data_IF_038985776090
#
_entry.id   IF_038985776090
#
_cell.length_a   1.000
_cell.length_b   1.000
_cell.length_c   1.000
_cell.angle_alpha   90.00
_cell.angle_beta   90.00
_cell.angle_gamma   90.00
#
_symmetry.space_group_name_H-M   'P 1'
#
loop_
_entity.id
_entity.type
_entity.pdbx_description
1 polymer ?
#
# COMPACT_ATOMS: atom_id res chain seq x y z
N UNK A 1 -18.73 -36.40 -9.21
CA UNK A 1 -19.29 -36.13 -10.17
C UNK A 1 -19.50 -34.27 -9.98
N UNK A 2 -18.22 -33.84 -10.39
CA UNK A 2 -18.12 -32.28 -10.33
C UNK A 2 -17.92 -31.41 -11.38
N UNK A 3 -18.82 -31.30 -12.13
CA UNK A 3 -19.14 -29.93 -12.81
C UNK A 3 -19.06 -28.69 -12.22
N UNK A 4 -17.85 -28.21 -12.08
CA UNK A 4 -17.71 -26.36 -11.62
C UNK A 4 -17.76 -25.76 -13.38
N UNK A 5 -18.70 -25.09 -13.80
CA UNK A 5 -18.39 -24.18 -15.08
C UNK A 5 -17.98 -23.23 -14.86
N UNK A 6 -16.45 -22.90 -14.85
CA UNK A 6 -16.19 -21.85 -14.73
C UNK A 6 -16.21 -20.66 -16.11
N UNK A 7 -17.12 -19.63 -15.66
CA UNK A 7 -16.93 -18.70 -16.92
C UNK A 7 -16.89 -17.53 -16.54
N UNK A 8 -15.23 -17.01 -16.94
CA UNK A 8 -15.25 -15.62 -17.34
C UNK A 8 -14.58 -14.99 -16.13
N UNK A 9 -13.77 -14.62 -15.55
CA UNK A 9 -13.55 -13.42 -14.77
C UNK A 9 -12.50 -13.54 -13.17
N UNK A 10 -11.21 -13.70 -13.06
CA UNK A 10 -10.63 -13.59 -12.24
C UNK A 10 -11.21 -13.32 -10.67
N UNK A 11 -11.11 -14.58 -10.44
CA UNK A 11 -10.26 -14.72 -8.86
C UNK A 11 -10.19 -16.38 -8.83
N UNK A 12 -9.04 -16.79 -8.72
CA UNK A 12 -8.43 -18.15 -8.33
C UNK A 12 -8.15 -18.04 -6.54
N UNK A 13 -9.13 -18.02 -6.04
CA UNK A 13 -8.40 -18.20 -4.37
C UNK A 13 -7.45 -19.13 -3.97
N UNK A 14 -6.09 -18.83 -4.11
CA UNK A 14 -5.09 -19.97 -3.48
C UNK A 14 -5.46 -20.13 -2.26
N UNK A 15 -5.99 -21.52 -1.90
CA UNK A 15 -6.54 -22.05 -0.43
C UNK A 15 -4.82 -22.83 -0.10
N UNK A 16 -4.06 -22.55 0.56
CA UNK A 16 -2.91 -23.67 1.00
C UNK A 16 -2.97 -23.96 2.11
N UNK A 17 -3.68 -25.06 2.09
CA UNK A 17 -3.94 -26.27 3.03
C UNK A 17 -2.69 -26.65 2.98
N UNK A 18 -2.19 -26.72 4.22
CA UNK A 18 -1.10 -27.80 5.16
C UNK A 18 -1.53 -27.58 6.68
N UNK A 19 -2.48 -28.60 6.67
CA UNK A 19 -2.53 -29.05 8.25
C UNK A 19 -2.06 -30.42 8.13
N UNK A 20 -0.59 -30.50 8.73
CA UNK A 20 -0.26 -31.72 8.88
C UNK A 20 -0.68 -31.69 10.55
N UNK A 21 -1.29 -33.05 10.31
CA UNK A 21 -1.71 -33.54 11.63
C UNK A 21 -0.64 -34.40 12.53
N UNK A 22 -1.23 -34.81 13.91
CA UNK A 22 -0.68 -35.37 14.67
C UNK A 22 0.29 -36.78 14.94
N UNK A 23 0.97 -36.75 15.25
CA UNK A 23 0.47 -37.66 17.14
C UNK A 23 1.79 -37.57 17.80
N UNK A 24 2.87 -37.35 18.88
CA UNK A 24 1.77 -38.43 19.86
C UNK A 24 2.29 -38.29 21.54
N UNK A 25 1.24 -38.54 22.23
CA UNK A 25 1.72 -37.94 23.65
C UNK A 25 3.72 -38.67 24.50
N UNK A 26 3.20 -37.15 25.65
CA UNK A 26 4.07 -38.07 26.29
C UNK A 26 3.70 -37.28 27.85
N UNK A 27 2.59 -37.79 29.04
CA UNK A 27 2.51 -37.36 30.32
C UNK A 27 3.93 -36.67 30.71
N UNK A 28 3.76 -36.51 31.74
CA UNK A 28 3.81 -36.50 33.60
C UNK A 28 3.82 -35.79 34.81
N UNK A 29 2.50 -36.16 35.22
CA UNK A 29 2.58 -35.68 36.47
C UNK A 29 3.73 -35.20 37.58
N UNK A 30 3.56 -33.84 37.85
CA UNK A 30 4.31 -33.15 39.46
C UNK A 30 4.95 -34.59 40.53
N UNK A 31 5.77 -34.38 40.65
CA UNK A 31 5.48 -34.10 41.86
C UNK A 31 7.50 -33.45 42.57
N UNK A 32 6.76 -32.34 43.51
CA UNK A 32 7.41 -32.40 44.68
C UNK A 32 9.26 -31.92 44.67
N UNK A 33 9.37 -30.50 45.39
CA UNK A 33 10.37 -29.91 46.03
C UNK A 33 11.75 -29.63 45.21
N UNK A 34 11.57 -28.31 45.38
CA UNK A 34 12.85 -27.56 44.57
C UNK A 34 13.44 -27.42 45.72
N UNK A 35 14.77 -28.15 46.00
CA UNK A 35 16.03 -27.27 46.83
C UNK A 35 17.39 -27.80 46.31
N UNK A 36 17.42 -26.10 46.12
CA UNK A 36 18.93 -25.46 45.85
C UNK A 36 20.09 -26.59 45.94
N UNK A 37 20.92 -25.91 44.90
CA UNK A 37 22.40 -25.44 45.31
C UNK A 37 23.17 -25.79 43.86
N UNK A 38 23.86 -24.12 43.41
CA UNK A 38 24.85 -23.84 42.79
C UNK A 38 25.03 -24.34 40.86
N UNK A 39 26.40 -23.58 40.38
CA UNK A 39 25.51 -22.16 39.91
C UNK A 39 26.13 -22.24 38.25
N UNK A 40 26.08 -21.02 37.92
CA UNK A 40 27.25 -20.71 36.34
C UNK A 40 26.61 -21.28 35.11
N UNK A 41 25.59 -20.07 34.21
CA UNK A 41 25.29 -20.24 32.95
C UNK A 41 24.75 -18.87 32.77
N UNK A 42 25.95 -18.19 32.20
CA UNK A 42 25.63 -17.22 31.17
C UNK A 42 24.47 -16.90 30.42
N UNK A 43 23.46 -15.82 30.88
CA UNK A 43 22.07 -15.74 30.47
C UNK A 43 22.32 -14.34 29.99
N UNK A 44 22.81 -13.68 29.06
CA UNK A 44 22.14 -12.54 28.12
C UNK A 44 21.24 -13.17 27.09
N UNK A 45 19.74 -13.10 27.54
CA UNK A 45 18.61 -13.17 26.70
C UNK A 45 18.91 -11.68 25.63
N UNK A 46 19.52 -12.19 24.91
CA UNK A 46 19.22 -11.02 23.66
C UNK A 46 18.08 -11.41 23.21
N UNK A 47 17.37 -10.34 23.10
CA UNK A 47 15.27 -9.99 23.26
C UNK A 47 15.71 -9.92 20.88
N UNK A 48 15.24 -11.13 20.26
CA UNK A 48 14.31 -10.98 18.91
C UNK A 48 13.71 -9.53 18.38
N UNK A 49 14.38 -8.44 18.05
CA UNK A 49 13.66 -7.55 17.71
C UNK A 49 13.55 -7.69 16.54
N UNK A 50 12.75 -8.59 15.77
CA UNK A 50 12.17 -8.46 14.61
C UNK A 50 11.27 -7.04 13.98
N UNK A 51 11.70 -6.16 13.75
CA UNK A 51 11.57 -4.84 13.31
C UNK A 51 10.77 -4.31 12.25
N UNK A 52 9.28 -4.64 12.48
CA UNK A 52 8.32 -4.33 11.65
C UNK A 52 8.57 -3.66 10.46
N UNK A 53 8.74 -3.90 9.56
CA UNK A 53 8.62 -3.44 8.46
C UNK A 53 7.21 -3.39 7.61
N UNK A 54 6.25 -2.79 8.62
CA UNK A 54 5.15 -2.47 8.43
C UNK A 54 5.37 -1.09 7.04
N UNK A 55 5.35 -1.37 5.64
CA UNK A 55 6.01 -0.43 4.27
C UNK A 55 4.50 0.24 4.57
N UNK A 56 4.28 1.10 5.07
CA UNK A 56 3.06 1.65 4.87
C UNK A 56 3.26 3.14 3.99
N UNK A 57 2.80 2.70 2.75
CA UNK A 57 3.28 3.51 1.31
C UNK A 57 2.49 5.16 1.36
N UNK A 58 1.81 4.80 2.65
CA UNK A 58 1.31 6.74 2.67
C UNK A 58 1.98 6.99 3.87
N UNK A 59 2.83 6.10 4.92
CA UNK A 59 3.29 6.96 6.04
C UNK A 59 4.72 8.13 5.40
N UNK A 60 4.91 7.44 4.17
CA UNK A 60 5.72 8.71 3.29
C UNK A 60 5.63 10.01 3.23
N UNK A 61 4.77 10.22 2.29
CA UNK A 61 4.13 11.77 2.11
C UNK A 61 3.34 11.89 3.52
N UNK A 62 2.63 11.59 4.27
CA UNK A 62 2.19 12.47 5.52
C UNK A 62 3.12 12.63 6.17
N UNK A 63 4.61 12.13 6.57
CA UNK A 63 5.80 12.09 7.53
C UNK A 63 6.32 13.10 6.44
N UNK A 64 6.56 13.39 5.22
CA UNK A 64 7.49 13.97 4.70
C UNK A 64 6.54 15.88 4.75
N UNK A 65 4.86 16.02 4.43
CA UNK A 65 4.39 16.75 4.68
C UNK A 65 4.12 17.36 5.99
N UNK A 66 4.22 16.85 7.14
CA UNK A 66 3.80 16.63 8.42
C UNK A 66 5.65 17.89 9.57
N UNK A 67 6.55 17.36 8.55
CA UNK A 67 8.08 17.41 9.02
C UNK A 67 8.66 18.69 7.93
N UNK A 68 7.86 19.16 7.50
CA UNK A 68 7.55 20.05 6.46
C UNK A 68 8.35 20.85 5.32
N UNK A 69 8.48 19.52 4.78
CA UNK A 69 8.55 19.55 3.03
C UNK A 69 7.72 20.55 1.94
N UNK A 70 7.97 21.09 1.38
CA UNK A 70 7.46 21.30 0.23
C UNK A 70 7.05 20.62 -0.99
N UNK A 71 5.91 20.61 -1.33
CA UNK A 71 5.52 19.36 -2.96
C UNK A 71 5.41 20.86 -3.84
N UNK A 72 6.41 20.04 -4.95
CA UNK A 72 6.41 20.50 -6.13
C UNK A 72 4.96 20.63 -7.03
N UNK A 73 4.87 21.10 -8.13
CA UNK A 73 4.11 20.89 -9.18
C UNK A 73 3.78 19.48 -9.62
N UNK A 74 3.23 18.85 -10.18
CA UNK A 74 3.54 17.70 -11.13
C UNK A 74 4.68 17.47 -11.83
N UNK A 75 5.26 16.42 -11.78
CA UNK A 75 6.70 16.67 -12.93
C UNK A 75 6.96 14.78 -13.13
N UNK A 76 8.15 14.71 -14.00
CA UNK A 76 8.39 13.48 -14.19
C UNK A 76 9.85 13.10 -13.92
N UNK A 77 10.37 12.51 -13.31
CA UNK A 77 11.72 11.67 -12.94
C UNK A 77 12.13 11.57 -14.44
N UNK A 78 13.54 11.59 -14.35
CA UNK A 78 14.82 10.98 -15.37
C UNK A 78 13.85 9.31 -16.05
N UNK A 79 13.32 8.41 -14.97
CA UNK A 79 13.08 7.57 -15.61
C UNK A 79 11.30 7.45 -16.07
N UNK A 80 11.49 8.69 -16.13
CA UNK A 80 9.85 8.75 -17.35
C UNK A 80 8.51 8.92 -16.55
N UNK A 81 8.53 8.15 -14.73
CA UNK A 81 7.54 8.12 -13.81
C UNK A 81 7.06 9.79 -13.50
N UNK A 82 5.56 10.15 -13.75
CA UNK A 82 5.18 11.21 -13.07
C UNK A 82 5.11 11.37 -11.54
N UNK A 83 4.83 12.24 -10.53
CA UNK A 83 5.11 12.60 -9.46
C UNK A 83 5.06 14.04 -9.22
N UNK A 84 5.66 13.62 -7.66
CA UNK A 84 5.77 15.50 -7.09
C UNK A 84 7.18 15.26 -6.20
N UNK A 85 8.03 16.58 -6.54
CA UNK A 85 9.31 16.37 -5.81
C UNK A 85 9.06 16.97 -4.47
N UNK A 86 9.12 16.41 -3.49
CA UNK A 86 9.26 17.20 -1.86
C UNK A 86 10.57 17.13 -1.50
N UNK A 87 10.40 18.95 -1.22
CA UNK A 87 11.71 19.43 -0.75
C UNK A 87 11.57 20.21 0.70
N UNK A 88 12.94 19.96 1.82
CA UNK A 88 13.14 20.48 2.72
C UNK A 88 14.76 20.65 2.62
N UNK A 89 14.72 22.10 2.53
CA UNK A 89 16.30 23.07 2.22
C UNK A 89 16.91 21.86 1.18
N UNK A 90 18.19 20.86 1.30
CA UNK A 90 18.76 20.63 0.12
C UNK A 90 18.16 19.29 -0.32
N UNK A 91 17.36 18.48 1.14
CA UNK A 91 16.97 17.61 0.50
C UNK A 91 16.12 17.24 0.08
N UNK A 92 15.83 16.44 -1.15
CA UNK A 92 14.57 16.11 -2.05
C UNK A 92 14.37 14.88 -2.30
N UNK A 93 12.99 14.85 -2.16
CA UNK A 93 12.32 13.61 -2.29
C UNK A 93 11.30 13.21 -3.69
N UNK A 94 11.24 12.06 -4.37
CA UNK A 94 10.75 11.72 -5.39
C UNK A 94 9.52 11.06 -5.24
N UNK A 95 7.83 11.71 -5.22
CA UNK A 95 7.11 10.66 -4.91
C UNK A 95 6.10 10.35 -5.85
N UNK A 96 6.45 9.28 -6.27
CA UNK A 96 5.54 8.42 -7.61
C UNK A 96 4.01 8.84 -7.26
N UNK A 97 3.27 9.13 -8.59
CA UNK A 97 1.90 9.19 -8.55
C UNK A 97 1.55 7.88 -8.13
N UNK A 98 0.07 7.39 -7.59
CA UNK A 98 -0.17 6.37 -7.24
C UNK A 98 -1.78 6.34 -7.86
N UNK A 99 -2.31 7.23 -7.92
CA UNK A 99 -3.85 7.53 -9.19
C UNK A 99 -3.60 7.52 -10.36
N UNK A 100 -4.35 6.57 -10.62
CA UNK A 100 -4.05 6.56 -12.22
C UNK A 100 -5.27 7.01 -13.08
N UNK A 101 -6.92 7.00 -12.53
CA UNK A 101 -8.10 7.59 -12.78
C UNK A 101 -8.32 9.14 -12.16
N UNK A 102 -8.80 10.64 -12.86
CA UNK A 102 -8.79 11.49 -12.01
C UNK A 102 -10.06 12.26 -13.02
N UNK A 103 -10.72 13.32 -12.32
CA UNK A 103 -11.89 14.12 -12.43
C UNK A 103 -10.92 15.29 -13.41
N UNK A 104 -12.25 15.03 -14.73
CA UNK A 104 -11.27 16.86 -15.41
C UNK A 104 -12.39 17.94 -15.55
N UNK A 105 -13.14 17.54 -14.29
CA UNK A 105 -14.73 18.51 -14.38
C UNK A 105 -15.52 18.06 -15.49
N UNK A 106 -17.12 18.61 -15.29
CA UNK A 106 -18.55 18.69 -15.85
C UNK A 106 -18.49 17.40 -16.44
N UNK A 107 -17.90 16.00 -15.59
CA UNK A 107 -18.49 15.02 -16.01
C UNK A 107 -17.49 14.13 -16.79
N UNK A 108 -16.30 14.50 -17.08
CA UNK A 108 -15.11 14.30 -17.75
C UNK A 108 -14.49 13.68 -16.49
N UNK A 109 -13.40 12.59 -17.44
CA UNK A 109 -12.63 11.72 -16.62
C UNK A 109 -11.57 11.80 -17.70
N UNK A 110 -10.31 11.30 -16.91
CA UNK A 110 -9.16 10.61 -17.60
C UNK A 110 -8.63 9.13 -16.64
N UNK A 111 -8.35 8.39 -17.37
CA UNK A 111 -7.58 6.93 -17.22
C UNK A 111 -5.72 7.62 -17.74
N UNK A 112 -4.80 7.56 -16.92
CA UNK A 112 -3.23 7.37 -17.62
C UNK A 112 -3.49 5.76 -17.80
N UNK A 113 -2.87 5.29 -19.00
CA UNK A 113 -2.51 4.03 -19.35
C UNK A 113 -0.95 3.54 -19.05
N UNK A 114 -0.67 2.67 -18.56
CA UNK A 114 0.46 1.95 -18.42
C UNK A 114 1.65 2.59 -19.32
N UNK A 115 1.53 2.87 -21.04
CA UNK A 115 2.31 3.75 -21.56
C UNK A 115 2.35 5.07 -21.04
N UNK A 116 1.76 5.64 -19.86
CA UNK A 116 1.57 7.05 -19.72
C UNK A 116 0.73 8.01 -20.30
N UNK A 117 -0.03 7.35 -21.25
CA UNK A 117 -0.87 8.20 -22.47
C UNK A 117 -2.31 8.39 -21.42
N UNK A 118 -2.82 9.64 -21.91
CA UNK A 118 -4.42 9.97 -21.40
C UNK A 118 -5.34 10.14 -22.59
N UNK A 119 -6.40 8.82 -21.63
CA UNK A 119 -7.33 8.04 -22.21
C UNK A 119 -8.42 8.56 -21.45
N UNK A 120 -9.42 9.67 -22.26
CA UNK A 120 -10.55 9.82 -21.55
C UNK A 120 -11.68 9.12 -21.76
N UNK A 121 -12.39 9.33 -20.55
CA UNK A 121 -13.59 8.41 -20.08
C UNK A 121 -14.47 9.27 -19.94
N UNK A 122 -16.14 9.06 -19.87
CA UNK A 122 -17.34 9.91 -19.16
C UNK A 122 -17.02 9.13 -17.82
N UNK A 123 -16.76 10.40 -17.12
CA UNK A 123 -16.84 10.26 -15.49
C UNK A 123 -18.03 10.13 -15.14
N UNK A 124 -19.23 10.64 -15.63
CA UNK A 124 -20.66 10.73 -15.32
C UNK A 124 -21.34 9.26 -15.16
N UNK A 125 -20.96 8.72 -16.77
CA UNK A 125 -21.95 7.29 -16.43
C UNK A 125 -20.85 6.42 -15.81
N UNK A 126 -19.26 6.48 -15.67
CA UNK A 126 -18.59 5.71 -14.89
C UNK A 126 -19.23 5.53 -13.24
N UNK A 127 -19.39 6.73 -12.90
CA UNK A 127 -19.87 6.76 -11.45
C UNK A 127 -21.25 6.43 -11.24
N UNK A 128 -22.17 6.63 -12.41
CA UNK A 128 -23.46 5.99 -12.31
C UNK A 128 -23.72 4.63 -12.48
N UNK A 129 -22.92 4.12 -13.31
CA UNK A 129 -22.40 2.52 -13.23
C UNK A 129 -22.03 1.80 -12.03
N UNK A 130 -21.40 2.40 -11.16
CA UNK A 130 -20.86 2.15 -10.02
C UNK A 130 -22.07 2.04 -8.72
N UNK A 131 -22.68 3.16 -8.75
CA UNK A 131 -23.73 3.56 -7.86
C UNK A 131 -24.82 2.03 -8.62
N UNK A 132 -25.31 2.16 -9.89
CA UNK A 132 -26.23 1.24 -10.07
C UNK A 132 -26.02 -0.12 -9.68
N UNK A 133 -24.47 -0.65 -9.33
CA UNK A 133 -24.50 -1.81 -8.86
C UNK A 133 -24.29 -1.90 -7.19
N UNK A 134 -24.51 -0.57 -6.78
CA UNK A 134 -24.78 -0.64 -5.25
C UNK A 134 -23.71 -0.29 -4.76
N UNK A 135 -22.56 0.05 -4.98
CA UNK A 135 -21.15 -0.21 -4.83
C UNK A 135 -20.78 1.20 -5.06
N UNK A 136 -19.89 1.70 -3.44
CA UNK A 136 -19.42 2.77 -3.02
C UNK A 136 -18.29 3.57 -4.10
N UNK A 137 -18.89 5.00 -4.65
CA UNK A 137 -18.37 5.66 -5.59
C UNK A 137 -16.69 5.86 -4.91
N UNK A 138 -15.65 5.36 -5.51
CA UNK A 138 -14.40 5.87 -5.41
C UNK A 138 -14.32 7.34 -5.55
N UNK A 139 -13.68 8.21 -4.40
CA UNK A 139 -12.47 9.27 -4.43
C UNK A 139 -11.80 9.52 -5.91
N UNK A 140 -12.18 10.02 -6.71
CA UNK A 140 -11.01 10.53 -7.54
C UNK A 140 -10.78 11.76 -7.73
N UNK A 141 -9.70 11.75 -7.57
CA UNK A 141 -8.51 13.41 -7.69
C UNK A 141 -8.84 14.14 -8.54
N UNK A 142 -9.27 15.42 -8.31
CA UNK A 142 -9.19 16.08 -9.55
C UNK A 142 -7.92 16.58 -10.44
N UNK A 143 -7.86 16.41 -11.77
CA UNK A 143 -6.57 16.71 -12.24
C UNK A 143 -5.74 17.97 -12.00
N UNK A 144 -6.94 19.40 -12.52
CA UNK A 144 -6.55 20.53 -11.84
C UNK A 144 -5.21 20.48 -10.63
N UNK A 145 -5.56 20.41 -9.82
CA UNK A 145 -5.35 19.78 -8.20
C UNK A 145 -4.00 19.22 -8.31
N UNK A 146 -4.06 18.06 -8.68
CA UNK A 146 -2.66 17.28 -8.66
C UNK A 146 -2.23 17.20 -9.90
N UNK A 147 -1.86 18.34 -10.91
CA UNK A 147 -0.84 19.08 -11.52
C UNK A 147 -0.36 20.27 -10.56
N UNK A 148 -1.57 20.96 -9.94
CA UNK A 148 -0.67 22.14 -8.68
C UNK A 148 -0.01 21.42 -7.67
N UNK A 149 0.19 20.44 -7.11
CA UNK A 149 0.81 19.61 -6.41
C UNK A 149 -0.64 19.47 -4.69
N UNK A 150 -1.55 19.67 -5.31
CA UNK A 150 -2.80 20.23 -4.17
C UNK A 150 -3.50 18.95 -3.75
N UNK A 151 -2.36 17.68 -3.42
CA UNK A 151 -2.60 16.26 -3.37
C UNK A 151 -2.81 15.18 -1.99
N UNK A 152 -3.49 14.32 -2.13
CA UNK A 152 -4.13 13.76 -0.66
C UNK A 152 -2.83 12.51 -0.35
N UNK A 153 -2.45 12.57 0.43
CA UNK A 153 -1.81 10.58 0.70
C UNK A 153 -2.15 9.74 0.11
N UNK A 154 -3.49 9.62 -0.26
CA UNK A 154 -4.12 7.97 -1.00
C UNK A 154 -4.07 8.24 -2.49
N UNK A 155 -3.18 9.43 -3.36
CA UNK A 155 -3.25 9.59 -4.54
C UNK A 155 -1.19 9.76 -4.67
N UNK A 156 -0.77 9.73 -3.44
CA UNK A 156 0.76 9.32 -3.75
C UNK A 156 1.11 8.02 -3.07
N UNK A 157 2.37 7.36 -4.12
CA UNK A 157 2.67 6.02 -3.83
C UNK A 157 3.78 6.54 -2.66
N UNK A 158 4.87 5.45 -3.39
CA UNK A 158 6.31 5.73 -2.36
C UNK A 158 7.02 7.07 -3.00
N UNK A 159 7.75 7.31 -1.77
CA UNK A 159 8.45 8.42 -1.86
C UNK A 159 9.34 7.89 -2.00
N UNK A 160 10.61 8.35 -2.66
CA UNK A 160 12.52 7.68 -2.56
C UNK A 160 13.44 9.07 -2.78
N UNK A 161 14.25 9.10 -1.80
CA UNK A 161 15.46 10.39 -2.24
C UNK A 161 15.56 10.65 -3.90
N UNK A 162 15.60 11.79 -4.23
CA UNK A 162 15.64 12.11 -5.52
C UNK A 162 16.94 12.46 -5.57
N UNK A 163 17.90 12.49 -6.80
CA UNK A 163 19.40 13.38 -6.60
C UNK A 163 19.31 14.02 -8.21
#
# INVERSE_FOLDING_TARGET
MLLNKCKIGIYCEASTKYALRHDLHTEINMPHKINLLFPVISGALLILATGFTATSYAASYKKLKSSGYKISRLTRNTAGQSGWIMKKGEDKQFCKRRAVTFDLGGGKGAIISLAGKRIRLDMKAMKKFIRDRGEKVPRYPRWSDMKAGRVQAADVGRCKRYR
#
